data_IF_315928306164
#
_entry.id   IF_315928306164
#
_cell.length_a   1.000
_cell.length_b   1.000
_cell.length_c   1.000
_cell.angle_alpha   90.00
_cell.angle_beta   90.00
_cell.angle_gamma   90.00
#
_symmetry.space_group_name_H-M   'P 1'
#
loop_
_entity.id
_entity.type
_entity.pdbx_description
1 polymer ?
#
# COMPACT_ATOMS: atom_id res chain seq x y z
N UNK A 1 44.66 13.33 9.57
CA UNK A 1 43.77 12.91 9.77
C UNK A 1 42.43 13.71 9.84
N UNK A 2 43.16 15.90 9.73
CA UNK A 2 42.01 16.52 10.20
C UNK A 2 41.51 16.87 8.96
N UNK A 3 42.08 16.43 7.57
CA UNK A 3 41.66 17.30 6.60
C UNK A 3 40.15 16.07 5.73
N UNK A 4 40.27 15.33 6.28
CA UNK A 4 39.25 14.04 5.89
C UNK A 4 37.84 14.18 6.84
N UNK A 5 37.58 15.25 7.84
CA UNK A 5 36.97 15.33 8.87
C UNK A 5 36.24 16.81 8.55
N UNK A 6 36.92 17.85 7.79
CA UNK A 6 36.26 18.72 7.50
C UNK A 6 35.44 18.50 6.12
N UNK A 7 35.98 18.10 5.09
CA UNK A 7 35.29 17.39 4.17
C UNK A 7 33.94 16.96 4.00
N UNK A 8 33.88 15.96 5.24
CA UNK A 8 32.80 15.07 5.77
C UNK A 8 31.38 16.33 6.12
N UNK A 9 31.77 16.91 6.60
CA UNK A 9 30.82 18.14 7.48
C UNK A 9 30.35 19.13 6.06
N UNK A 10 30.86 19.06 5.61
CA UNK A 10 30.95 20.27 4.10
C UNK A 10 30.09 19.61 3.18
N UNK A 11 30.10 18.04 3.32
CA UNK A 11 29.38 17.17 2.20
C UNK A 11 28.00 17.19 3.41
N UNK A 12 28.01 17.04 4.37
CA UNK A 12 26.86 17.03 5.27
C UNK A 12 26.13 18.76 4.90
N UNK A 13 26.50 19.88 5.54
CA UNK A 13 26.03 21.50 4.81
C UNK A 13 25.35 21.27 3.39
N UNK A 14 26.33 20.67 2.57
CA UNK A 14 25.44 20.83 1.33
C UNK A 14 24.53 19.87 0.99
N UNK A 15 24.74 19.06 1.46
CA UNK A 15 23.02 17.86 1.37
C UNK A 15 22.00 18.19 2.24
N UNK A 16 22.61 18.93 3.10
CA UNK A 16 21.34 19.70 3.60
C UNK A 16 20.53 20.72 2.94
N UNK A 17 21.20 21.77 2.94
CA UNK A 17 20.79 22.94 1.83
C UNK A 17 20.05 22.09 0.56
N UNK A 18 20.50 20.94 -0.41
CA UNK A 18 19.53 20.24 -1.15
C UNK A 18 18.50 19.98 -0.59
N UNK A 19 18.61 19.49 0.91
CA UNK A 19 16.89 18.84 1.11
C UNK A 19 16.07 20.18 1.63
N UNK A 20 16.92 21.68 1.49
CA UNK A 20 15.88 22.62 2.02
C UNK A 20 15.36 23.08 0.57
N UNK A 21 16.29 23.75 -0.28
CA UNK A 21 15.82 23.86 -1.49
C UNK A 21 14.42 22.73 -2.35
N UNK A 22 14.93 21.30 -1.83
CA UNK A 22 13.63 20.45 -2.30
C UNK A 22 12.38 20.60 -1.67
N UNK A 23 12.67 20.79 -0.73
CA UNK A 23 11.15 21.43 0.46
C UNK A 23 10.68 22.59 -0.10
N UNK A 24 11.71 23.68 -0.14
CA UNK A 24 11.20 25.02 -0.38
C UNK A 24 10.45 24.67 -2.12
N UNK A 25 11.21 24.29 -2.82
CA UNK A 25 10.49 23.93 -4.63
C UNK A 25 8.82 23.16 -4.12
N UNK A 26 8.95 22.24 -3.21
CA UNK A 26 7.46 21.09 -2.79
C UNK A 26 6.78 21.85 -2.24
N UNK A 27 7.17 22.83 -1.08
CA UNK A 27 5.95 23.86 -0.33
C UNK A 27 5.65 25.16 -1.58
N UNK A 28 6.75 25.47 -2.58
CA UNK A 28 6.00 26.42 -3.50
C UNK A 28 5.09 25.66 -4.76
N UNK A 29 5.41 24.56 -5.25
CA UNK A 29 4.39 24.17 -6.13
C UNK A 29 3.02 23.21 -4.76
N UNK A 30 3.15 23.47 -4.13
CA UNK A 30 1.83 23.46 -3.17
C UNK A 30 0.91 24.70 -3.13
N UNK A 31 1.48 25.87 -3.45
CA UNK A 31 1.19 26.87 -2.93
C UNK A 31 0.49 27.19 -4.34
N UNK A 32 0.47 26.80 -5.44
CA UNK A 32 -0.35 26.83 -7.06
C UNK A 32 -0.99 25.79 -6.95
N UNK A 33 -1.38 24.92 -6.10
CA UNK A 33 -2.29 24.30 -6.34
C UNK A 33 -3.63 24.96 -7.36
N UNK A 34 -3.58 24.62 -8.43
CA UNK A 34 -4.68 24.89 -9.51
C UNK A 34 -5.94 24.07 -8.51
N UNK A 35 -7.10 24.68 -8.23
CA UNK A 35 -8.81 24.01 -7.64
C UNK A 35 -8.76 22.94 -8.36
N UNK A 36 -8.73 21.55 -7.93
CA UNK A 36 -9.14 20.31 -8.15
C UNK A 36 -10.82 20.51 -8.88
N UNK A 37 -11.02 20.83 -9.99
CA UNK A 37 -12.34 20.58 -10.82
C UNK A 37 -12.51 18.97 -11.44
N UNK A 38 -13.27 18.69 -10.11
CA UNK A 38 -13.48 17.51 -10.68
C UNK A 38 -14.88 17.15 -11.59
N UNK A 39 -14.79 16.74 -12.68
CA UNK A 39 -16.16 16.39 -13.38
C UNK A 39 -16.21 14.66 -13.57
N UNK A 40 -17.54 14.22 -13.38
CA UNK A 40 -18.02 13.40 -13.76
C UNK A 40 -17.09 12.88 -15.22
N UNK A 41 -16.79 11.58 -14.93
CA UNK A 41 -15.95 10.80 -16.05
C UNK A 41 -14.61 10.89 -15.88
N UNK A 42 -14.13 11.59 -14.88
CA UNK A 42 -12.82 12.10 -15.35
C UNK A 42 -12.15 10.87 -14.32
N UNK A 43 -10.60 10.94 -14.60
CA UNK A 43 -9.82 9.72 -13.84
C UNK A 43 -9.10 10.35 -12.87
N UNK A 44 -8.94 9.82 -11.99
CA UNK A 44 -8.25 10.14 -10.41
C UNK A 44 -7.59 9.16 -10.14
N UNK A 45 -6.11 9.63 -9.52
CA UNK A 45 -5.57 8.72 -8.36
C UNK A 45 -6.27 9.09 -7.03
N UNK A 46 -6.69 8.13 -6.29
CA UNK A 46 -6.38 7.70 -4.66
C UNK A 46 -5.81 7.81 -3.76
N UNK A 47 -5.47 8.67 -3.12
CA UNK A 47 -4.47 8.43 -1.63
C UNK A 47 -5.10 7.44 -0.90
N UNK A 48 -4.94 6.28 -0.53
CA UNK A 48 -4.52 5.10 0.64
C UNK A 48 -3.46 5.74 1.48
N UNK A 49 -3.93 5.85 2.93
CA UNK A 49 -3.06 5.96 3.78
C UNK A 49 -2.70 4.57 4.50
N UNK A 50 -1.36 4.21 4.09
CA UNK A 50 -0.74 2.64 4.44
C UNK A 50 -0.31 2.60 5.76
N UNK A 51 0.62 4.01 6.21
CA UNK A 51 1.17 3.88 7.57
C UNK A 51 1.01 5.02 8.25
N UNK A 52 0.77 5.00 9.37
CA UNK A 52 0.37 6.41 10.27
C UNK A 52 2.04 6.39 11.09
N UNK A 53 2.76 7.15 10.31
CA UNK A 53 4.01 7.77 10.76
C UNK A 53 3.87 8.87 10.96
N UNK A 54 4.73 9.39 12.26
CA UNK A 54 4.51 10.60 13.27
C UNK A 54 5.95 11.49 12.35
N UNK A 55 6.02 12.59 11.90
CA UNK A 55 4.49 13.96 11.36
C UNK A 55 3.87 13.82 10.32
N UNK A 56 4.07 12.38 9.55
CA UNK A 56 3.76 12.80 8.00
C UNK A 56 3.18 11.23 7.51
N UNK A 57 1.57 11.23 7.33
CA UNK A 57 1.12 10.08 6.35
C UNK A 57 2.10 9.53 5.23
N UNK A 58 2.43 8.30 5.35
CA UNK A 58 2.79 7.50 4.39
C UNK A 58 1.68 7.14 3.42
N UNK A 59 1.84 7.89 2.47
CA UNK A 59 0.73 7.79 1.48
C UNK A 59 0.93 7.02 0.14
N UNK A 60 0.23 5.95 -0.35
CA UNK A 60 -0.22 5.71 -1.75
C UNK A 60 -0.84 6.41 -2.67
N UNK A 61 -0.66 6.41 -3.82
CA UNK A 61 -1.45 6.73 -4.45
C UNK A 61 -1.98 5.77 -5.40
N UNK A 62 -3.33 4.98 -5.88
CA UNK A 62 -3.82 4.25 -6.40
C UNK A 62 -4.95 4.57 -7.53
N UNK A 63 -4.55 3.88 -8.13
CA UNK A 63 -5.54 3.96 -9.78
C UNK A 63 -4.91 3.78 -10.88
N UNK A 64 -5.60 4.46 -12.01
CA UNK A 64 -7.16 5.62 -12.13
C UNK A 64 -7.94 4.53 -11.50
N UNK A 65 -8.86 5.65 -11.45
CA UNK A 65 -10.48 5.69 -10.56
C UNK A 65 -11.13 6.38 -11.48
N UNK A 66 -12.43 6.52 -11.93
CA UNK A 66 -12.95 6.77 -12.51
C UNK A 66 -14.31 7.99 -11.43
N UNK A 67 -14.15 9.06 -12.10
CA UNK A 67 -15.63 9.88 -11.04
C UNK A 67 -17.15 9.73 -11.68
N UNK A 68 -17.59 8.68 -10.64
CA UNK A 68 -19.22 8.56 -11.23
C UNK A 68 -19.94 9.90 -10.82
N UNK A 69 -19.64 10.45 -9.63
CA UNK A 69 -20.55 11.91 -8.68
C UNK A 69 -19.66 12.40 -8.25
N UNK A 70 -20.18 14.24 -8.30
CA UNK A 70 -19.58 14.81 -7.79
C UNK A 70 -20.05 15.57 -6.25
N UNK A 71 -19.58 15.55 -5.75
CA UNK A 71 -20.42 16.78 -4.61
C UNK A 71 -19.38 17.84 -4.13
N UNK A 72 -19.60 18.91 -3.48
CA UNK A 72 -19.34 19.78 -2.99
C UNK A 72 -17.62 19.46 -2.40
N UNK A 73 -17.89 18.91 -1.77
CA UNK A 73 -16.62 18.12 -1.08
C UNK A 73 -15.76 16.86 -1.19
N UNK A 74 -16.64 16.20 -2.17
CA UNK A 74 -16.00 14.92 -2.33
C UNK A 74 -16.49 13.90 -3.73
N UNK A 75 -16.52 13.17 -4.01
CA UNK A 75 -16.47 12.28 -5.31
C UNK A 75 -16.52 11.00 -4.80
N UNK A 76 -17.75 10.31 -5.66
CA UNK A 76 -17.50 9.10 -5.76
C UNK A 76 -17.06 8.29 -6.86
N UNK A 77 -15.39 7.63 -6.50
CA UNK A 77 -14.81 6.75 -7.54
C UNK A 77 -15.05 5.51 -7.81
N UNK A 78 -15.26 5.06 -9.09
CA UNK A 78 -15.05 3.73 -9.46
C UNK A 78 -14.11 3.17 -9.51
N UNK A 79 -13.70 1.77 -9.15
CA UNK A 79 -12.39 1.39 -10.02
C UNK A 79 -12.33 0.78 -11.30
N UNK A 80 -11.33 1.15 -12.00
CA UNK A 80 -11.92 0.85 -13.47
C UNK A 80 -11.70 -0.57 -13.72
N UNK A 81 -11.09 -1.65 -13.16
CA UNK A 81 -10.80 -2.94 -13.50
C UNK A 81 -11.93 -4.07 -12.24
N UNK A 82 -12.21 -3.49 -11.46
CA UNK A 82 -13.50 -4.25 -10.42
C UNK A 82 -14.28 -3.79 -10.03
N UNK A 83 -14.86 -1.97 -10.73
CA UNK A 83 -16.06 -1.90 -10.82
C UNK A 83 -16.61 -1.20 -9.28
N UNK A 84 -16.09 -1.56 -8.18
CA UNK A 84 -16.11 -0.94 -6.92
C UNK A 84 -16.31 0.75 -6.55
N UNK A 85 -17.29 0.84 -6.02
CA UNK A 85 -17.15 2.46 -5.91
C UNK A 85 -17.15 2.79 -4.32
N UNK A 86 -16.17 4.04 -4.28
CA UNK A 86 -15.82 4.52 -3.22
C UNK A 86 -16.54 6.45 -2.97
N UNK A 87 -16.07 6.27 -1.78
CA UNK A 87 -16.34 7.97 -1.44
C UNK A 87 -14.88 8.35 -1.22
N UNK A 88 -14.61 9.52 -1.50
CA UNK A 88 -13.14 10.02 -1.63
C UNK A 88 -13.48 11.69 -1.61
N UNK A 89 -12.72 12.48 -0.42
CA UNK A 89 -12.83 13.97 -0.04
C UNK A 89 -11.69 13.98 -1.23
N UNK A 90 -12.56 14.82 -2.03
CA UNK A 90 -11.75 16.19 -2.83
C UNK A 90 -9.86 16.23 -2.57
N UNK A 91 -9.89 16.62 -1.67
CA UNK A 91 -7.98 16.20 -0.73
C UNK A 91 -7.49 15.12 -1.01
N UNK A 92 -8.02 14.29 -1.14
CA UNK A 92 -7.44 12.48 -1.07
C UNK A 92 -7.32 12.24 -2.67
N UNK A 93 -7.94 13.51 -3.26
CA UNK A 93 -7.45 12.50 -5.25
C UNK A 93 -6.70 13.88 -6.12
N UNK A 94 -6.19 12.91 -6.87
CA UNK A 94 -5.01 13.70 -7.87
C UNK A 94 -5.59 13.26 -8.77
N UNK A 95 -5.63 14.28 -10.06
CA UNK A 95 -5.87 14.24 -11.59
C UNK A 95 -5.07 13.43 -11.95
N UNK A 96 -5.78 12.56 -12.97
CA UNK A 96 -5.08 11.23 -13.70
C UNK A 96 -5.03 11.90 -15.30
N UNK A 97 -6.58 11.91 -15.30
CA UNK A 97 -6.82 12.32 -17.38
C UNK A 97 -8.23 12.42 -16.97
N UNK A 98 -8.84 13.09 -17.99
CA UNK A 98 -9.76 13.69 -18.67
C UNK A 98 -10.93 12.30 -19.44
N UNK A 99 -12.20 12.53 -18.96
CA UNK A 99 -13.05 10.80 -19.70
C UNK A 99 -13.16 11.03 -20.74
N UNK A 100 -12.07 11.33 -22.20
CA UNK A 100 -12.17 11.45 -22.93
C UNK A 100 -10.74 10.17 -22.86
N UNK A 101 -10.11 10.05 -22.45
CA UNK A 101 -8.86 9.23 -22.21
C UNK A 101 -9.04 7.36 -22.24
N UNK A 102 -8.48 7.51 -23.02
CA UNK A 102 -8.59 6.01 -23.66
C UNK A 102 -7.73 5.02 -22.73
N UNK A 103 -8.54 4.18 -22.30
CA UNK A 103 -7.55 2.96 -20.73
C UNK A 103 -7.20 2.11 -21.73
N UNK A 104 -5.73 1.98 -22.10
CA UNK A 104 -4.57 1.09 -22.53
C UNK A 104 -4.68 0.16 -22.19
N UNK A 105 -4.66 -1.11 -22.61
CA UNK A 105 -4.31 -2.62 -21.95
C UNK A 105 -2.87 -2.35 -21.22
N UNK A 106 -1.92 -1.79 -21.10
CA UNK A 106 -0.45 -1.04 -20.46
C UNK A 106 -1.35 -0.96 -19.08
N UNK A 107 -2.03 0.60 -19.14
CA UNK A 107 -2.99 1.01 -18.17
C UNK A 107 -3.49 -0.05 -17.20
N UNK A 108 -4.24 -0.51 -17.73
CA UNK A 108 -5.41 -2.02 -17.20
C UNK A 108 -4.13 -2.99 -16.41
N UNK A 109 -3.05 -3.22 -16.80
CA UNK A 109 -2.18 -4.28 -16.59
C UNK A 109 -1.50 -3.27 -15.53
N UNK A 110 -0.99 -1.99 -15.21
CA UNK A 110 -0.49 -1.61 -14.07
C UNK A 110 -1.51 -1.57 -13.12
N UNK A 111 -2.43 -1.11 -13.60
CA UNK A 111 -3.95 -0.64 -12.29
C UNK A 111 -3.85 -2.54 -11.45
N UNK A 112 -3.74 -3.33 -12.35
CA UNK A 112 -4.15 -4.40 -11.90
C UNK A 112 -2.96 -5.32 -10.75
N UNK A 113 -1.69 -4.23 -10.96
CA UNK A 113 -0.49 -4.44 -10.17
C UNK A 113 -0.39 -3.67 -8.96
N UNK A 114 -1.76 -2.66 -8.83
CA UNK A 114 -1.75 -1.92 -8.02
C UNK A 114 -3.07 -2.24 -6.45
N UNK A 115 -2.36 -2.88 -5.78
CA UNK A 115 -3.24 -3.31 -4.71
C UNK A 115 -4.68 -3.75 -4.75
N UNK A 116 -4.64 -4.52 -5.50
CA UNK A 116 -6.06 -4.87 -6.03
C UNK A 116 -6.36 -6.16 -4.61
N UNK A 117 -7.43 -6.15 -3.85
CA UNK A 117 -7.76 -6.89 -2.88
C UNK A 117 -8.21 -8.25 -3.33
N UNK A 118 -6.82 -8.89 -4.04
CA UNK A 118 -7.37 -10.15 -3.88
C UNK A 118 -8.15 -11.42 -3.36
N UNK A 119 -8.99 -11.92 -3.37
CA UNK A 119 -9.91 -13.42 -2.37
C UNK A 119 -8.84 -14.16 -2.45
N UNK A 120 -8.41 -14.43 -1.33
CA UNK A 120 -7.63 -15.89 -1.32
C UNK A 120 -8.93 -16.99 -1.62
N UNK A 121 -8.34 -17.42 -2.22
CA UNK A 121 -9.02 -19.00 -2.76
C UNK A 121 -8.19 -20.42 -2.21
N UNK A 122 -7.33 -20.07 -1.93
CA UNK A 122 -6.78 -21.73 -1.39
C UNK A 122 -5.27 -21.16 -0.87
N UNK A 123 -4.67 -21.87 -0.02
CA UNK A 123 -3.37 -21.72 0.25
C UNK A 123 -2.60 -23.06 -0.03
N UNK A 124 -2.02 -23.29 -0.72
CA UNK A 124 -1.71 -24.83 -0.98
C UNK A 124 -0.32 -25.25 -0.15
N UNK A 125 0.64 -24.28 0.18
CA UNK A 125 1.83 -24.60 0.64
C UNK A 125 2.30 -23.31 1.58
N UNK A 126 3.30 -23.82 2.82
CA UNK A 126 3.78 -22.90 3.57
C UNK A 126 5.65 -23.69 3.38
N UNK A 127 6.34 -22.41 3.32
CA UNK A 127 7.73 -22.34 3.64
C UNK A 127 8.77 -21.76 4.34
N UNK A 128 9.66 -21.41 5.05
CA UNK A 128 10.74 -20.58 5.58
C UNK A 128 11.51 -20.46 4.97
N UNK A 129 11.34 -18.65 4.52
CA UNK A 129 12.02 -17.94 3.35
C UNK A 129 13.46 -17.71 4.11
N UNK A 130 14.68 -18.56 4.26
CA UNK A 130 15.63 -18.47 5.01
C UNK A 130 16.70 -16.95 4.89
N UNK A 131 16.75 -16.65 3.71
CA UNK A 131 17.16 -15.06 3.55
C UNK A 131 16.55 -14.82 4.43
N UNK A 132 14.94 -14.21 4.40
CA UNK A 132 14.36 -13.28 4.99
C UNK A 132 14.08 -13.87 6.88
N UNK A 133 14.27 -15.07 7.11
CA UNK A 133 14.16 -15.36 8.18
C UNK A 133 12.32 -15.27 8.63
N UNK A 134 11.05 -15.27 7.59
CA UNK A 134 9.89 -15.21 7.96
C UNK A 134 9.48 -16.28 6.82
N UNK A 135 8.13 -16.77 7.75
CA UNK A 135 6.97 -17.63 7.20
C UNK A 135 6.62 -17.00 6.01
N UNK A 136 6.16 -17.62 4.59
CA UNK A 136 5.64 -17.18 3.44
C UNK A 136 4.85 -18.59 3.31
N UNK A 137 3.50 -18.00 2.85
CA UNK A 137 2.57 -18.98 2.47
C UNK A 137 2.23 -18.76 1.09
N UNK A 138 2.23 -20.11 0.05
CA UNK A 138 1.61 -19.76 -1.20
C UNK A 138 -0.04 -19.96 -1.50
N UNK A 139 -0.25 -18.19 -1.93
CA UNK A 139 -1.85 -18.12 -2.03
C UNK A 139 -2.24 -18.48 -3.49
N UNK A 140 -3.58 -19.23 -3.65
CA UNK A 140 -4.16 -19.34 -4.87
C UNK A 140 -5.30 -18.20 -4.89
N UNK A 141 -5.13 -17.22 -5.94
CA UNK A 141 -6.17 -16.35 -6.16
C UNK A 141 -7.65 -16.04 -6.62
N UNK A 142 -8.35 -15.92 -6.07
CA UNK A 142 -10.14 -16.31 -6.28
C UNK A 142 -9.93 -15.27 -8.20
N UNK A 143 -10.61 -16.07 -8.98
CA UNK A 143 -10.79 -15.65 -10.13
C UNK A 143 -9.60 -15.46 -10.88
N UNK A 144 -8.12 -16.51 -10.13
CA UNK A 144 -7.30 -16.38 -11.47
C UNK A 144 -6.65 -18.09 -11.02
N UNK A 145 -5.70 -17.85 -12.61
CA UNK A 145 -5.32 -19.62 -12.53
C UNK A 145 -4.11 -19.50 -11.56
N UNK A 146 -3.80 -21.01 -11.30
CA UNK A 146 -2.69 -21.46 -10.26
C UNK A 146 -1.34 -20.73 -10.63
N UNK A 147 -0.79 -20.76 -12.10
CA UNK A 147 0.03 -20.08 -12.30
C UNK A 147 0.53 -18.91 -11.71
N UNK A 148 -0.33 -17.92 -11.32
CA UNK A 148 -0.64 -17.01 -10.51
C UNK A 148 -0.26 -16.93 -9.58
N UNK A 149 -0.07 -17.81 -8.61
CA UNK A 149 -0.16 -18.11 -7.55
C UNK A 149 1.25 -17.56 -6.93
N UNK A 150 1.24 -16.72 -5.38
CA UNK A 150 2.18 -15.77 -5.00
C UNK A 150 2.76 -16.46 -3.79
N UNK A 151 3.67 -16.30 -3.65
CA UNK A 151 4.18 -16.83 -2.42
C UNK A 151 4.05 -15.13 -1.35
N UNK A 152 3.47 -15.31 -0.69
CA UNK A 152 3.33 -14.26 0.30
C UNK A 152 3.41 -14.31 1.81
N UNK A 153 3.66 -12.77 2.47
CA UNK A 153 4.41 -13.27 3.57
C UNK A 153 3.12 -13.55 4.76
N UNK A 154 3.37 -14.76 5.97
CA UNK A 154 2.30 -14.67 6.59
C UNK A 154 1.54 -13.88 7.50
N UNK A 155 2.91 -12.64 7.91
CA UNK A 155 2.24 -11.51 8.83
C UNK A 155 1.47 -11.04 8.12
N UNK A 156 1.27 -10.55 6.64
CA UNK A 156 1.04 -9.94 5.96
C UNK A 156 -0.35 -10.50 6.12
N UNK A 157 -0.57 -11.60 5.53
CA UNK A 157 -2.26 -12.11 5.26
C UNK A 157 -2.97 -12.77 6.78
N UNK A 158 -1.95 -12.49 7.87
CA UNK A 158 -2.52 -12.39 9.33
C UNK A 158 -3.21 -10.99 9.59
N UNK A 159 -3.14 -10.32 9.29
CA UNK A 159 -2.81 -8.82 9.06
C UNK A 159 -4.10 -8.47 8.55
N UNK A 160 -4.36 -8.99 7.22
CA UNK A 160 -5.45 -8.22 6.47
C UNK A 160 -6.29 -9.15 6.01
N UNK A 161 -6.10 -10.81 6.04
CA UNK A 161 -6.83 -12.07 6.19
C UNK A 161 -6.97 -12.76 7.75
N UNK A 162 -6.57 -12.27 9.08
CA UNK A 162 -6.64 -12.82 10.03
C UNK A 162 -7.56 -14.35 10.19
N UNK A 163 -8.53 -14.63 9.73
CA UNK A 163 -9.45 -15.37 9.89
C UNK A 163 -8.83 -16.88 9.17
N UNK A 164 -8.65 -16.35 8.08
CA UNK A 164 -8.11 -17.43 6.65
C UNK A 164 -6.48 -17.71 7.30
N UNK A 165 -6.00 -16.57 7.96
CA UNK A 165 -4.70 -17.22 8.31
C UNK A 165 -4.47 -18.70 9.47
N UNK A 166 -5.24 -17.68 10.44
CA UNK A 166 -6.02 -18.91 11.75
C UNK A 166 -6.10 -20.11 11.61
N UNK A 167 -7.17 -20.10 10.54
CA UNK A 167 -7.76 -21.23 9.61
C UNK A 167 -6.56 -22.41 9.30
N UNK A 168 -5.89 -21.61 8.15
CA UNK A 168 -4.16 -22.54 7.54
C UNK A 168 -3.50 -22.70 8.93
N UNK A 169 -3.06 -21.84 9.93
CA UNK A 169 -1.87 -22.36 10.97
C UNK A 169 -2.77 -23.66 11.34
N UNK A 170 -3.72 -23.74 11.92
CA UNK A 170 -4.53 -25.01 12.79
C UNK A 170 -4.36 -26.21 11.32
N UNK A 171 -4.79 -26.18 10.51
CA UNK A 171 -4.63 -27.04 9.19
C UNK A 171 -3.51 -27.64 9.33
N UNK A 172 -2.29 -27.12 9.02
CA UNK A 172 -0.91 -27.24 8.64
C UNK A 172 0.04 -28.71 9.25
N UNK A 173 -0.06 -29.42 8.54
CA UNK A 173 0.48 -30.56 9.28
C UNK A 173 2.02 -30.97 9.54
N UNK A 174 2.59 -29.82 8.57
CA UNK A 174 4.24 -29.66 9.81
C UNK A 174 4.22 -29.29 10.73
N UNK A 175 4.83 -30.20 11.78
CA UNK A 175 5.02 -29.49 12.93
C UNK A 175 5.73 -27.96 13.13
N UNK A 176 6.49 -28.04 12.39
CA UNK A 176 8.01 -26.86 12.81
C UNK A 176 6.81 -25.47 12.02
N UNK A 177 6.87 -25.76 10.83
CA UNK A 177 5.71 -24.87 10.09
C UNK A 177 4.43 -24.72 10.91
N UNK A 178 4.16 -25.25 11.61
CA UNK A 178 2.81 -24.99 12.41
C UNK A 178 3.05 -23.84 13.85
N UNK A 179 4.33 -24.61 14.68
CA UNK A 179 4.97 -24.01 15.90
C UNK A 179 5.34 -22.21 15.64
N UNK A 180 6.00 -22.33 14.35
CA UNK A 180 6.83 -21.11 13.40
C UNK A 180 5.50 -19.84 13.08
N UNK A 181 4.45 -20.45 12.64
CA UNK A 181 2.99 -20.19 12.08
C UNK A 181 2.19 -19.27 13.54
N UNK A 182 2.26 -20.01 14.42
CA UNK A 182 1.62 -19.85 16.05
C UNK A 182 2.58 -18.53 16.72
N UNK A 183 3.89 -18.85 16.70
CA UNK A 183 4.78 -17.86 17.38
C UNK A 183 4.82 -16.70 16.37
N UNK A 184 4.54 -16.50 14.93
CA UNK A 184 4.13 -15.51 14.18
C UNK A 184 2.81 -14.49 14.65
N UNK A 185 1.65 -15.28 14.91
CA UNK A 185 0.58 -14.80 15.09
C UNK A 185 0.73 -14.29 16.24
N UNK A 186 1.28 -14.84 17.61
CA UNK A 186 1.21 -14.45 19.16
C UNK A 186 2.03 -12.82 19.05
N UNK A 187 2.85 -13.05 17.95
CA UNK A 187 3.86 -11.86 17.97
C UNK A 187 3.21 -10.60 17.79
N UNK A 188 2.77 -10.82 16.43
CA UNK A 188 1.64 -9.66 15.94
C UNK A 188 0.80 -9.53 17.09
N UNK A 189 0.03 -10.01 17.60
CA UNK A 189 -1.22 -10.13 18.34
C UNK A 189 -0.75 -8.86 19.74
N UNK A 190 0.97 -9.62 20.33
CA UNK A 190 1.74 -8.28 21.26
C UNK A 190 1.95 -7.07 20.87
N UNK A 191 2.42 -7.12 19.47
CA UNK A 191 2.50 -5.86 19.14
C UNK A 191 1.47 -4.88 19.03
N UNK A 192 0.66 -5.44 18.13
CA UNK A 192 -0.91 -4.38 18.20
C UNK A 192 -1.51 -3.92 19.51
N UNK A 193 -1.23 -5.15 20.38
CA UNK A 193 -1.88 -4.52 21.82
C UNK A 193 -0.67 -4.01 22.59
N UNK A 194 0.53 -3.86 22.01
CA UNK A 194 1.41 -2.78 22.85
C UNK A 194 1.41 -1.10 21.99
N UNK A 195 0.64 -1.14 20.44
CA UNK A 195 0.53 -0.02 20.08
C UNK A 195 -0.40 0.35 20.80
N UNK A 196 -1.82 -0.26 20.99
CA UNK A 196 -3.00 0.04 21.82
C UNK A 196 -2.39 0.94 22.85
N UNK A 197 -1.92 0.03 24.04
CA UNK A 197 -1.68 0.90 25.24
C UNK A 197 -0.54 1.94 25.40
N UNK A 198 0.06 2.22 24.28
CA UNK A 198 0.77 3.52 23.73
C UNK A 198 -0.53 4.65 23.62
N UNK A 199 -1.35 4.52 23.22
CA UNK A 199 -2.12 5.49 23.38
C UNK A 199 -3.25 5.93 24.03
N UNK A 200 -3.54 5.48 25.58
CA UNK A 200 -3.96 5.63 26.31
C UNK A 200 -3.54 6.51 26.86
#
# INVERSE_FOLDING_TARGET
MAAAHASLVDVHKKIDDLRQQRLARETAAKTHQEEFVANVGDYVLWSRVDKMKYPKLLVTWLGPFQITEVSTYSCVIRHILSGRERHAHTSRLKPYAEGSFELTQEIREHVSEQGVLLKIREIKAVRLNQSARRWEILCLWEGLEDIEASWELFTSIATDAPAVARQFAEQVTDARARDGLADELRQLEERSAASTRRRS
#
